data_IF_671908348471
#
_entry.id   IF_671908348471
#
_cell.length_a   1.000
_cell.length_b   1.000
_cell.length_c   1.000
_cell.angle_alpha   90.00
_cell.angle_beta   90.00
_cell.angle_gamma   90.00
#
_symmetry.space_group_name_H-M   'P 1'
#
loop_
_entity.id
_entity.type
_entity.pdbx_description
1 polymer ?
#
# COMPACT_ATOMS: atom_id res chain seq x y z
N UNK A 1 7.66 4.06 -11.98
CA UNK A 1 8.38 3.31 -12.88
C UNK A 1 9.58 3.86 -13.27
N UNK A 2 11.01 3.60 -12.49
CA UNK A 2 12.08 4.17 -12.66
C UNK A 2 12.58 3.60 -14.15
N UNK A 3 13.34 4.08 -15.02
CA UNK A 3 13.63 4.01 -16.29
C UNK A 3 15.47 3.16 -16.01
N UNK A 4 15.62 2.68 -16.89
CA UNK A 4 17.08 1.86 -17.05
C UNK A 4 17.97 2.86 -16.71
N UNK A 5 17.86 3.74 -17.33
CA UNK A 5 18.96 4.58 -17.02
C UNK A 5 18.99 5.00 -15.89
N UNK A 6 17.83 5.72 -15.07
CA UNK A 6 17.38 6.05 -13.71
C UNK A 6 18.33 5.52 -12.92
N UNK A 7 18.40 3.39 -12.94
CA UNK A 7 18.77 2.87 -12.27
C UNK A 7 20.38 2.86 -12.28
N UNK A 8 21.37 2.97 -13.52
CA UNK A 8 22.47 2.86 -13.71
C UNK A 8 23.48 4.32 -13.35
N UNK A 9 22.51 5.15 -13.19
CA UNK A 9 23.02 6.50 -12.38
C UNK A 9 22.95 6.27 -10.84
N UNK A 10 21.70 5.83 -10.30
CA UNK A 10 21.80 5.42 -8.86
C UNK A 10 22.81 4.73 -8.39
N UNK A 11 23.47 3.76 -9.15
CA UNK A 11 24.46 2.95 -8.80
C UNK A 11 25.57 3.15 -8.52
N UNK A 12 26.04 4.27 -9.71
CA UNK A 12 26.89 4.90 -9.77
C UNK A 12 27.15 6.07 -8.71
N UNK A 13 26.10 6.49 -7.96
CA UNK A 13 25.89 7.00 -6.53
C UNK A 13 26.21 6.44 -5.08
N UNK A 14 26.15 4.68 -5.07
CA UNK A 14 26.59 4.40 -4.04
C UNK A 14 27.94 4.35 -3.09
N UNK A 15 27.49 4.57 -1.91
CA UNK A 15 27.87 4.94 -1.22
C UNK A 15 28.26 6.40 -0.80
N UNK A 16 27.79 7.61 -1.73
CA UNK A 16 27.94 9.01 -1.23
C UNK A 16 26.48 9.45 -0.55
N UNK A 17 26.53 10.19 0.32
CA UNK A 17 25.82 10.45 0.76
C UNK A 17 24.32 11.55 0.06
N UNK A 18 23.15 11.50 0.11
CA UNK A 18 22.26 12.22 -1.01
C UNK A 18 21.39 12.78 0.00
N UNK A 19 21.44 13.96 -0.56
CA UNK A 19 20.36 15.14 0.09
C UNK A 19 18.82 14.51 0.07
N UNK A 20 17.69 15.23 0.98
CA UNK A 20 16.77 14.98 0.95
C UNK A 20 16.18 15.37 -0.63
N UNK A 21 15.92 15.87 -0.98
CA UNK A 21 15.66 17.16 -2.51
C UNK A 21 16.00 15.86 -3.58
N UNK A 22 17.27 15.66 -3.54
CA UNK A 22 17.85 14.14 -4.54
C UNK A 22 17.67 13.32 -4.60
N UNK A 23 16.85 12.77 -2.97
CA UNK A 23 15.65 11.15 -2.77
C UNK A 23 14.35 11.44 -3.25
N UNK A 24 14.22 12.74 -3.32
CA UNK A 24 12.63 12.78 -3.92
C UNK A 24 12.90 12.93 -5.81
N UNK A 25 13.61 13.77 -6.27
CA UNK A 25 13.31 14.00 -7.15
C UNK A 25 14.32 12.77 -8.15
N UNK A 26 14.79 11.74 -7.74
CA UNK A 26 14.62 10.16 -8.11
C UNK A 26 14.19 9.28 -7.79
N UNK A 27 13.07 10.06 -6.86
CA UNK A 27 11.51 9.21 -6.58
C UNK A 27 12.03 7.56 -5.30
N UNK A 28 13.24 7.79 -4.21
CA UNK A 28 13.21 6.87 -3.80
C UNK A 28 12.53 7.44 -2.44
N UNK A 29 12.14 8.25 -1.89
CA UNK A 29 11.56 8.76 -1.22
C UNK A 29 9.85 8.93 -1.65
N UNK A 30 8.84 8.70 -0.24
CA UNK A 30 7.69 8.55 -0.91
C UNK A 30 6.86 10.43 -1.11
N UNK A 31 7.66 10.90 -0.02
CA UNK A 31 7.04 12.34 0.08
C UNK A 31 8.27 13.29 0.60
N UNK A 32 8.50 15.01 0.91
CA UNK A 32 9.94 15.66 1.62
C UNK A 32 8.98 16.47 1.77
N UNK A 33 9.08 16.38 3.19
CA UNK A 33 8.34 17.34 4.20
C UNK A 33 9.17 18.38 4.83
N UNK A 34 8.65 19.53 4.98
CA UNK A 34 9.50 20.01 6.02
C UNK A 34 9.80 20.09 7.42
N UNK A 35 10.66 20.31 8.23
CA UNK A 35 10.66 20.33 9.56
C UNK A 35 9.65 20.56 10.75
N UNK A 36 8.80 21.97 10.10
CA UNK A 36 7.59 22.54 10.81
C UNK A 36 6.58 21.65 10.87
N UNK A 37 6.33 20.99 9.61
CA UNK A 37 5.16 20.69 9.25
C UNK A 37 5.23 18.79 9.58
N UNK A 38 6.46 18.53 9.65
CA UNK A 38 6.56 16.82 10.13
C UNK A 38 5.81 15.77 10.91
N UNK A 39 5.48 16.82 11.97
CA UNK A 39 4.56 15.67 12.88
C UNK A 39 3.31 15.46 12.18
N UNK A 40 2.94 16.65 12.07
CA UNK A 40 1.92 16.87 12.01
C UNK A 40 0.90 16.59 10.04
N UNK A 41 1.88 15.74 9.22
CA UNK A 41 2.26 15.40 8.20
C UNK A 41 1.94 13.80 8.48
N UNK A 42 3.09 13.36 9.03
CA UNK A 42 3.25 12.06 9.60
C UNK A 42 1.88 11.44 9.97
N UNK A 43 1.17 12.53 10.87
CA UNK A 43 0.22 12.22 12.15
C UNK A 43 -0.55 11.84 10.79
N UNK A 44 -1.23 12.83 10.31
CA UNK A 44 -2.56 12.88 9.14
C UNK A 44 -2.28 11.72 7.90
N UNK A 45 -0.98 11.36 7.74
CA UNK A 45 -0.62 10.41 6.96
C UNK A 45 -0.90 8.57 7.60
N UNK A 46 -0.59 8.80 8.76
CA UNK A 46 -1.03 7.50 10.15
C UNK A 46 -2.13 6.87 9.72
N UNK A 47 -2.83 8.14 10.31
CA UNK A 47 -4.38 8.31 10.48
C UNK A 47 -5.44 8.00 9.28
N UNK A 48 -4.63 8.36 8.30
CA UNK A 48 -5.43 8.17 7.12
C UNK A 48 -5.24 6.35 6.72
N UNK A 49 -3.92 5.87 6.49
CA UNK A 49 -3.88 4.32 6.68
C UNK A 49 -4.44 4.08 7.61
N UNK A 50 -4.54 3.92 8.62
CA UNK A 50 -5.50 3.25 9.58
C UNK A 50 -6.95 3.06 9.35
N UNK A 51 -7.36 4.02 8.90
CA UNK A 51 -8.80 4.16 8.15
C UNK A 51 -9.22 3.64 7.19
N UNK A 52 -7.64 2.84 6.45
CA UNK A 52 -8.42 1.85 5.43
C UNK A 52 -8.85 0.37 5.98
N UNK A 53 -9.41 -0.37 4.98
CA UNK A 53 -10.23 -1.54 5.49
C UNK A 53 -8.82 -2.47 5.70
N UNK A 54 -8.38 -3.54 6.58
CA UNK A 54 -7.70 -3.90 7.45
C UNK A 54 -7.58 -5.58 6.49
N UNK A 55 -8.50 -5.56 6.07
CA UNK A 55 -8.68 -7.08 4.87
C UNK A 55 -8.26 -6.54 3.62
N UNK A 56 -8.50 -5.95 3.53
CA UNK A 56 -7.67 -4.79 2.30
C UNK A 56 -5.91 -4.99 2.33
N UNK A 57 -5.75 -4.49 3.38
CA UNK A 57 -4.64 -4.05 3.84
C UNK A 57 -3.81 -5.65 3.77
N UNK A 58 -4.60 -6.27 4.41
CA UNK A 58 -3.77 -7.90 4.78
C UNK A 58 -3.45 -8.63 2.93
N UNK A 59 -4.52 -8.25 2.37
CA UNK A 59 -4.62 -8.66 0.71
C UNK A 59 -2.98 -7.85 0.27
N UNK A 60 -3.03 -6.75 0.45
CA UNK A 60 -2.29 -5.91 -0.46
C UNK A 60 -0.56 -5.98 0.04
N UNK A 61 -0.41 -6.46 1.44
CA UNK A 61 0.56 -6.77 2.43
C UNK A 61 1.09 -8.22 1.57
N UNK A 62 0.54 -9.14 1.80
CA UNK A 62 0.47 -10.63 0.93
C UNK A 62 1.39 -10.91 -0.25
N UNK A 63 0.40 -9.35 -1.17
CA UNK A 63 1.39 -9.28 -2.93
C UNK A 63 2.08 -9.00 -2.69
N UNK A 64 2.65 -7.54 -1.69
CA UNK A 64 4.02 -6.95 -2.02
C UNK A 64 4.96 -8.40 -1.47
N UNK A 65 4.76 -8.65 0.36
CA UNK A 65 5.93 -9.47 0.47
C UNK A 65 5.89 -10.88 -0.35
N UNK A 66 5.32 -11.45 -0.92
CA UNK A 66 5.64 -12.46 -1.36
C UNK A 66 5.58 -11.83 -3.35
N UNK A 67 5.58 -11.09 -3.77
CA UNK A 67 6.11 -10.98 -5.00
C UNK A 67 7.69 -11.48 -5.67
N UNK A 68 7.30 -11.76 -6.61
CA UNK A 68 8.60 -12.90 -7.21
C UNK A 68 8.32 -12.79 -8.88
N UNK A 69 9.10 -13.85 -9.26
CA UNK A 69 8.73 -14.72 -11.21
C UNK A 69 8.15 -15.75 -10.50
N UNK A 70 6.87 -15.37 -11.37
CA UNK A 70 4.99 -15.79 -11.67
C UNK A 70 4.91 -16.10 -12.78
N UNK A 71 4.39 -16.57 -12.88
CA UNK A 71 3.06 -17.09 -14.54
C UNK A 71 2.50 -16.30 -14.22
N UNK A 72 1.44 -15.99 -15.14
CA UNK A 72 -0.33 -15.38 -15.61
C UNK A 72 -0.78 -15.99 -14.89
N UNK A 73 -0.56 -16.90 -14.65
CA UNK A 73 -1.74 -18.37 -13.92
C UNK A 73 -1.89 -18.48 -12.22
N UNK A 74 -0.42 -18.23 -12.17
CA UNK A 74 -0.61 -18.11 -10.45
C UNK A 74 -0.55 -17.36 -10.08
N UNK A 75 -0.62 -15.87 -10.89
CA UNK A 75 -0.81 -14.60 -10.21
C UNK A 75 -2.82 -14.49 -10.39
N UNK A 76 -3.57 -15.01 -11.13
CA UNK A 76 -4.96 -14.94 -11.46
C UNK A 76 -5.27 -16.77 -10.33
N UNK A 77 -4.85 -17.46 -10.29
CA UNK A 77 -5.59 -18.53 -9.46
C UNK A 77 -5.11 -18.66 -8.30
N UNK A 78 -3.76 -18.12 -7.91
CA UNK A 78 -3.37 -18.68 -6.52
C UNK A 78 -3.08 -17.20 -5.91
N UNK A 79 -3.38 -16.12 -6.60
CA UNK A 79 -3.61 -14.52 -6.20
C UNK A 79 -4.69 -13.70 -5.77
N UNK A 80 -5.12 -13.76 -7.12
CA UNK A 80 -6.16 -12.60 -7.63
C UNK A 80 -7.98 -13.80 -6.96
N UNK A 81 -7.52 -14.76 -7.46
CA UNK A 81 -9.21 -15.66 -7.11
C UNK A 81 -9.03 -16.30 -5.87
N UNK A 82 -7.78 -16.50 -5.35
CA UNK A 82 -7.72 -17.09 -3.95
C UNK A 82 -8.28 -15.65 -3.11
N UNK A 83 -7.94 -15.15 -2.98
CA UNK A 83 -8.20 -13.53 -2.10
C UNK A 83 -9.47 -13.30 -2.66
N UNK A 84 -9.51 -13.08 -3.53
CA UNK A 84 -11.20 -12.75 -3.70
C UNK A 84 -12.10 -13.62 -3.12
N UNK A 85 -12.01 -15.01 -3.06
CA UNK A 85 -12.81 -15.70 -2.29
C UNK A 85 -12.63 -15.90 -0.90
N UNK A 86 -11.15 -15.51 -0.43
CA UNK A 86 -11.22 -14.87 1.24
C UNK A 86 -11.82 -13.69 1.62
N UNK A 87 -12.09 -12.82 0.46
CA UNK A 87 -12.50 -11.47 1.19
C UNK A 87 -13.92 -11.58 1.22
N UNK A 88 -14.50 -12.31 0.48
CA UNK A 88 -15.79 -12.73 0.81
C UNK A 88 -16.45 -13.33 1.61
N UNK A 89 -15.88 -14.09 2.43
CA UNK A 89 -15.58 -14.48 3.63
C UNK A 89 -15.69 -13.54 4.80
N UNK A 90 -15.32 -12.47 4.72
CA UNK A 90 -14.67 -11.25 5.89
C UNK A 90 -15.67 -10.32 6.19
N UNK A 91 -16.23 -10.33 7.25
CA UNK A 91 -17.45 -9.69 7.75
C UNK A 91 -17.13 -7.67 7.57
N UNK A 92 -15.45 -7.62 7.60
CA UNK A 92 -15.40 -6.24 7.50
C UNK A 92 -15.17 -6.11 5.83
N UNK A 93 -15.44 -6.83 5.23
CA UNK A 93 -15.87 -6.47 3.98
C UNK A 93 -16.96 -6.54 2.96
N UNK A 94 -17.55 -7.55 3.59
CA UNK A 94 -19.15 -8.40 3.16
C UNK A 94 -20.51 -7.84 3.91
N UNK A 95 -20.43 -7.57 5.49
CA UNK A 95 -21.06 -7.01 6.22
C UNK A 95 -21.78 -5.78 5.94
N UNK A 96 -22.72 -5.68 6.68
CA UNK A 96 -23.56 -4.10 6.94
C UNK A 96 -22.91 -3.17 6.84
N UNK A 97 -21.72 -3.02 7.69
CA UNK A 97 -20.55 -1.73 7.48
C UNK A 97 -19.78 -1.91 7.09
N UNK A 98 -19.37 -2.86 6.12
CA UNK A 98 -17.75 -3.55 5.49
C UNK A 98 -17.88 -2.46 4.19
N UNK A 99 -16.36 -2.66 3.68
CA UNK A 99 -15.94 -2.06 2.57
C UNK A 99 -16.74 -2.41 1.31
N UNK A 100 -17.31 -3.23 1.03
CA UNK A 100 -18.11 -3.47 -0.38
C UNK A 100 -19.41 -3.22 -0.27
N UNK A 101 -20.13 -3.14 1.01
CA UNK A 101 -21.64 -3.22 1.19
C UNK A 101 -21.49 -1.16 1.50
N UNK A 102 -20.69 -0.67 1.85
CA UNK A 102 -20.61 1.04 1.85
C UNK A 102 -19.73 1.50 0.67
N UNK A 103 -19.56 0.66 -0.18
CA UNK A 103 -18.90 1.34 -1.91
C UNK A 103 -19.96 2.06 -2.58
N UNK A 104 -19.29 3.11 -2.85
CA UNK A 104 -20.25 3.97 -3.65
C UNK A 104 -21.25 4.47 -3.26
N UNK A 105 -21.77 4.72 -1.72
CA UNK A 105 -22.40 5.23 -0.83
C UNK A 105 -22.17 6.87 -0.28
N UNK A 106 -20.81 7.07 -0.57
CA UNK A 106 -20.30 7.80 0.43
C UNK A 106 -19.67 7.57 1.81
N UNK A 107 -20.02 6.99 2.05
CA UNK A 107 -19.93 6.68 3.85
C UNK A 107 -18.73 5.36 3.46
N UNK A 108 -18.06 6.23 5.06
CA UNK A 108 -16.79 5.35 5.13
C UNK A 108 -17.41 3.33 5.82
N UNK A 109 -16.36 2.68 5.56
CA UNK A 109 -16.67 1.33 6.39
C UNK A 109 -16.66 1.72 7.90
N UNK A 110 -17.08 0.93 8.69
CA UNK A 110 -16.93 0.39 9.96
C UNK A 110 -15.72 -1.01 10.14
N UNK A 111 -14.93 -1.10 10.61
CA UNK A 111 -14.40 -2.64 10.75
C UNK A 111 -14.00 -2.69 12.08
N UNK A 112 -13.80 -3.76 12.42
CA UNK A 112 -13.67 -4.76 13.56
C UNK A 112 -12.32 -5.05 13.16
N UNK A 113 -11.34 -4.21 13.80
CA UNK A 113 -9.88 -4.34 14.09
C UNK A 113 -8.96 -5.30 15.20
N UNK A 114 -10.01 -6.41 15.81
CA UNK A 114 -9.76 -7.64 16.63
C UNK A 114 -10.19 -8.86 15.83
N UNK A 115 -10.44 -8.58 14.61
CA UNK A 115 -10.65 -9.48 13.42
C UNK A 115 -9.61 -9.61 11.87
N UNK A 116 -8.61 -9.35 11.95
CA UNK A 116 -8.04 -8.74 11.10
C UNK A 116 -7.00 -10.31 11.12
#
# INVERSE_FOLDING_TARGET
>A
MLFRSHIEALKAQIGEPMEADDADENGLVTMLLDDIDWEDEIRIFLEERASFSPDAMTGMEANLRFAGPETMETRIFGRLTAWQNWIFNRPNAVGEDGALQRYGTGLRGNYNMERV
#
